data_IF_811184570160
#
_entry.id   IF_811184570160
#
_cell.length_a   1.000
_cell.length_b   1.000
_cell.length_c   1.000
_cell.angle_alpha   90.00
_cell.angle_beta   90.00
_cell.angle_gamma   90.00
#
_symmetry.space_group_name_H-M   'P 1'
#
loop_
_entity.id
_entity.type
_entity.pdbx_description
1 polymer ?
#
# COMPACT_ATOMS: atom_id res chain seq x y z
N UNK A 1 16.69 3.88 15.55
CA UNK A 1 15.36 4.77 14.76
C UNK A 1 15.11 5.21 16.47
N UNK A 2 14.86 7.00 16.34
CA UNK A 2 14.71 8.30 17.56
C UNK A 2 13.46 7.39 18.34
N UNK A 3 12.66 6.52 17.38
CA UNK A 3 11.63 6.64 18.25
C UNK A 3 11.16 5.03 19.06
N UNK A 4 12.26 4.09 18.88
CA UNK A 4 12.02 3.16 19.98
C UNK A 4 11.28 3.00 20.86
N UNK A 5 10.44 2.05 21.71
CA UNK A 5 9.55 1.86 22.28
C UNK A 5 8.56 3.21 22.83
N UNK A 6 8.41 4.32 21.74
CA UNK A 6 7.66 4.91 22.07
C UNK A 6 5.84 5.14 21.09
N UNK A 7 5.31 5.23 21.39
CA UNK A 7 3.63 5.17 21.09
C UNK A 7 3.70 5.74 19.12
N UNK A 8 4.96 6.37 19.10
CA UNK A 8 5.08 6.63 17.27
C UNK A 8 5.82 5.42 16.65
N UNK A 9 6.92 4.79 16.94
CA UNK A 9 7.39 3.61 16.71
C UNK A 9 5.95 2.67 16.47
N UNK A 10 4.97 2.65 17.56
CA UNK A 10 3.97 1.19 17.17
C UNK A 10 3.16 2.10 16.26
N UNK A 11 2.68 3.55 16.24
CA UNK A 11 1.62 4.03 15.07
C UNK A 11 2.30 3.65 13.25
N UNK A 12 4.05 3.42 13.60
CA UNK A 12 4.64 3.70 12.39
C UNK A 12 4.56 2.33 11.81
N UNK A 13 4.59 1.31 12.86
CA UNK A 13 4.78 -0.21 12.37
C UNK A 13 3.29 -0.70 12.14
N UNK A 14 1.72 0.33 12.87
CA UNK A 14 0.58 -0.22 11.76
C UNK A 14 0.08 0.51 10.46
N UNK A 15 0.89 1.27 10.45
CA UNK A 15 0.56 2.29 9.53
C UNK A 15 1.53 1.54 7.80
N UNK A 16 2.57 0.44 8.50
CA UNK A 16 3.05 0.16 7.69
C UNK A 16 2.57 -1.17 7.44
N UNK A 17 1.53 -1.95 8.29
CA UNK A 17 1.18 -2.87 8.29
C UNK A 17 -0.38 -2.53 7.19
N UNK A 18 -0.88 -1.48 7.22
CA UNK A 18 -2.24 -1.08 6.61
C UNK A 18 -1.54 -0.61 5.22
N UNK A 19 -0.42 -0.34 5.08
CA UNK A 19 -0.36 0.28 3.52
C UNK A 19 0.39 -1.34 2.81
N UNK A 20 1.10 -2.33 3.34
CA UNK A 20 1.26 -3.18 3.06
C UNK A 20 -0.09 -4.25 2.72
N UNK A 21 -1.21 -4.04 3.52
CA UNK A 21 -2.55 -4.70 3.31
C UNK A 21 -3.26 -3.91 2.09
N UNK A 22 -3.35 -2.93 1.78
CA UNK A 22 -3.75 -1.81 0.70
C UNK A 22 -2.93 -1.87 -0.36
N UNK A 23 -1.80 -2.24 -0.27
CA UNK A 23 -1.41 -2.36 -1.66
C UNK A 23 -1.52 -4.23 -2.43
N UNK A 24 -2.03 -4.74 -1.57
CA UNK A 24 -2.40 -6.14 -1.72
C UNK A 24 -3.95 -6.09 -2.41
N UNK A 25 -4.34 -5.56 -1.71
CA UNK A 25 -5.94 -4.89 -2.08
C UNK A 25 -6.46 -4.34 -3.45
N UNK A 26 -5.54 -3.14 -3.89
CA UNK A 26 -5.31 -2.64 -4.88
C UNK A 26 -5.00 -3.69 -6.11
N UNK A 27 -3.59 -4.57 -5.98
CA UNK A 27 -3.84 -5.54 -6.72
C UNK A 27 -5.19 -6.85 -7.31
N UNK A 28 -5.41 -6.78 -5.85
CA UNK A 28 -6.59 -7.23 -6.39
C UNK A 28 -8.04 -6.74 -6.99
N UNK A 29 -7.89 -5.63 -6.86
CA UNK A 29 -9.04 -4.29 -7.39
C UNK A 29 -8.41 -4.48 -8.80
N UNK A 30 -7.08 -4.50 -9.60
CA UNK A 30 -6.69 -4.07 -10.74
C UNK A 30 -7.30 -5.16 -11.35
N UNK A 31 -6.91 -6.43 -11.26
CA UNK A 31 -6.82 -7.74 -11.55
C UNK A 31 -8.71 -8.24 -11.77
N UNK A 32 -9.33 -7.86 -10.99
CA UNK A 32 -10.94 -7.77 -11.18
C UNK A 32 -11.24 -6.85 -12.20
N UNK A 33 -10.63 -5.37 -11.96
CA UNK A 33 -11.21 -4.24 -12.88
C UNK A 33 -10.72 -4.54 -14.46
N UNK A 34 -9.58 -5.49 -14.50
CA UNK A 34 -9.36 -6.46 -15.86
C UNK A 34 -10.55 -7.06 -16.23
N UNK A 35 -10.86 -8.02 -15.33
CA UNK A 35 -11.60 -8.98 -15.76
C UNK A 35 -12.62 -8.51 -16.72
N UNK A 36 -13.03 -7.13 -16.06
CA UNK A 36 -14.23 -6.76 -16.42
C UNK A 36 -14.28 -5.98 -17.41
N UNK A 37 -13.56 -5.23 -17.72
CA UNK A 37 -12.97 -4.65 -19.28
C UNK A 37 -12.61 -3.93 -18.73
N UNK A 38 -12.07 -2.64 -17.24
CA UNK A 38 -12.67 -1.51 -17.51
C UNK A 38 -10.66 -1.11 -16.76
N UNK A 39 -10.13 -0.97 -18.39
CA UNK A 39 -8.45 -1.01 -18.75
C UNK A 39 -8.09 0.04 -17.59
N UNK A 40 -8.57 1.32 -17.95
CA UNK A 40 -8.15 2.47 -17.36
C UNK A 40 -8.20 2.42 -15.77
N UNK A 41 -9.28 2.00 -15.24
CA UNK A 41 -9.58 1.41 -13.54
C UNK A 41 -8.32 0.48 -13.26
N UNK A 42 -8.64 -0.23 -14.02
CA UNK A 42 -7.12 -1.46 -13.77
C UNK A 42 -5.79 -0.40 -13.25
N UNK A 43 -5.59 0.23 -14.77
CA UNK A 43 -4.26 1.10 -14.67
C UNK A 43 -3.70 1.39 -13.28
N UNK A 44 -4.94 2.25 -12.92
CA UNK A 44 -5.02 3.00 -11.79
C UNK A 44 -4.98 2.59 -10.74
N UNK A 45 -5.87 1.46 -10.31
CA UNK A 45 -5.21 0.48 -8.88
C UNK A 45 -4.23 0.27 -8.98
N UNK A 46 -3.59 -0.47 -10.02
CA UNK A 46 -1.97 -0.75 -10.28
C UNK A 46 -1.22 0.36 -9.87
N UNK A 47 -1.53 1.60 -10.23
CA UNK A 47 -0.44 2.67 -9.87
C UNK A 47 -0.85 3.08 -8.46
N UNK A 48 -1.53 2.98 -7.66
CA UNK A 48 -1.82 3.21 -6.66
C UNK A 48 -1.21 2.07 -5.72
N UNK A 49 -1.34 1.31 -5.71
CA UNK A 49 -0.95 -0.37 -5.46
C UNK A 49 0.40 0.14 -5.32
N UNK A 50 1.60 0.65 -6.19
CA UNK A 50 3.11 1.19 -6.57
C UNK A 50 3.25 2.27 -5.51
N UNK A 51 2.15 2.82 -5.23
CA UNK A 51 2.17 3.99 -4.32
C UNK A 51 2.67 4.14 -3.27
N UNK A 52 1.27 2.85 -2.55
CA UNK A 52 1.45 2.00 -1.27
C UNK A 52 2.65 1.01 -0.95
N UNK A 53 3.35 0.62 -2.11
CA UNK A 53 4.67 0.69 -1.75
C UNK A 53 5.67 1.44 -1.39
N UNK A 54 5.32 2.51 -1.91
CA UNK A 54 6.24 3.76 -1.78
C UNK A 54 6.41 4.32 -0.33
N UNK A 55 5.12 4.32 0.22
CA UNK A 55 4.32 4.92 1.40
C UNK A 55 5.28 4.09 2.50
N UNK A 56 5.21 2.64 1.89
CA UNK A 56 5.69 1.43 2.97
C UNK A 56 7.21 1.65 3.17
N UNK A 57 7.74 1.61 2.10
CA UNK A 57 8.92 1.63 2.14
C UNK A 57 9.66 3.06 2.40
N UNK A 58 8.85 3.88 2.46
CA UNK A 58 9.68 4.91 3.61
C UNK A 58 10.11 5.02 4.98
N UNK A 59 9.35 4.10 5.85
CA UNK A 59 9.04 3.00 6.66
C UNK A 59 10.84 2.84 7.28
N UNK A 60 11.01 1.81 6.06
CA UNK A 60 12.71 1.11 5.78
C UNK A 60 13.89 1.51 5.99
N UNK A 61 13.52 2.72 5.39
CA UNK A 61 14.61 3.84 5.56
C UNK A 61 15.13 5.05 6.31
#
# INVERSE_FOLDING_TARGET
MEFKGSKTEQNLMYAFSGESQARTKYDFYASKAKKDGFEQISAIFAETALNEKEHAKLWFK
#
